data_IF_234524321685
#
_entry.id   IF_234524321685
#
_cell.length_a   1.000
_cell.length_b   1.000
_cell.length_c   1.000
_cell.angle_alpha   90.00
_cell.angle_beta   90.00
_cell.angle_gamma   90.00
#
_symmetry.space_group_name_H-M   'P 1'
#
loop_
_entity.id
_entity.type
_entity.pdbx_description
1 polymer ?
#
# COMPACT_ATOMS: atom_id res chain seq x y z
N UNK A 1 2.62 -18.09 10.89
CA UNK A 1 3.83 -18.29 11.37
C UNK A 1 4.57 -18.26 13.04
N UNK A 2 5.45 -18.36 12.81
CA UNK A 2 6.80 -18.48 14.02
C UNK A 2 6.86 -16.89 14.59
N UNK A 3 6.92 -16.17 13.39
CA UNK A 3 7.07 -14.84 13.91
C UNK A 3 5.89 -13.91 14.42
N UNK A 4 4.51 -14.32 14.22
CA UNK A 4 2.98 -13.77 14.72
C UNK A 4 3.35 -14.18 16.08
N UNK A 5 3.45 -15.55 16.43
CA UNK A 5 4.08 -16.21 17.85
C UNK A 5 4.57 -15.41 18.76
N UNK A 6 6.02 -15.04 17.96
CA UNK A 6 7.03 -14.36 18.71
C UNK A 6 6.52 -13.20 19.12
N UNK A 7 5.75 -12.20 18.02
CA UNK A 7 5.46 -11.21 18.10
C UNK A 7 3.69 -10.88 19.26
N UNK A 8 3.20 -11.66 19.31
CA UNK A 8 2.23 -12.37 20.55
C UNK A 8 2.70 -12.60 21.70
N UNK A 9 4.30 -13.11 21.80
CA UNK A 9 4.85 -13.60 22.91
C UNK A 9 5.73 -12.34 23.65
N UNK A 10 6.10 -11.52 22.67
CA UNK A 10 6.57 -9.90 23.44
C UNK A 10 5.48 -9.60 23.56
N UNK A 11 4.33 -9.20 22.90
CA UNK A 11 3.47 -8.39 23.48
C UNK A 11 2.86 -8.31 24.92
N UNK A 12 2.84 -9.80 24.79
CA UNK A 12 2.16 -10.55 26.21
C UNK A 12 3.31 -10.43 27.60
N UNK A 13 4.41 -10.27 27.50
CA UNK A 13 5.73 -10.12 28.10
C UNK A 13 5.67 -8.79 28.28
N UNK A 14 5.51 -7.56 27.71
CA UNK A 14 5.49 -6.26 27.64
C UNK A 14 4.11 -5.94 28.20
N UNK A 15 3.19 -6.30 28.13
CA UNK A 15 1.56 -5.87 29.11
C UNK A 15 2.07 -6.95 30.64
N UNK A 16 2.81 -7.58 30.95
CA UNK A 16 2.73 -8.06 31.79
C UNK A 16 3.78 -7.19 32.93
N UNK A 17 4.64 -6.30 32.29
CA UNK A 17 5.59 -5.58 33.20
C UNK A 17 6.82 -6.51 33.38
N UNK A 18 7.25 -7.25 32.11
CA UNK A 18 8.45 -8.01 32.79
C UNK A 18 9.27 -7.62 31.44
N UNK A 19 9.33 -6.35 30.60
CA UNK A 19 10.46 -5.68 29.96
C UNK A 19 11.49 -4.80 30.78
N UNK A 20 12.83 -5.12 31.22
CA UNK A 20 13.66 -4.52 32.01
C UNK A 20 14.05 -3.28 30.85
N UNK A 21 13.62 -2.30 32.34
CA UNK A 21 13.92 -0.90 31.79
C UNK A 21 15.05 -0.67 30.95
N UNK A 22 16.48 -1.48 31.13
CA UNK A 22 17.59 -1.77 30.12
C UNK A 22 17.40 -1.81 28.51
N UNK A 23 15.93 -2.43 28.14
CA UNK A 23 16.00 -2.82 27.02
C UNK A 23 14.24 -2.00 26.37
N UNK A 24 14.22 -0.84 26.69
CA UNK A 24 13.40 0.30 26.05
C UNK A 24 14.99 1.29 25.53
N UNK A 25 14.16 1.26 24.20
CA UNK A 25 14.80 2.80 23.44
C UNK A 25 14.51 3.93 23.04
N UNK A 26 14.96 4.91 23.66
CA UNK A 26 14.21 6.01 22.97
C UNK A 26 14.21 6.11 21.48
N UNK A 27 12.99 6.00 21.31
CA UNK A 27 12.72 6.06 19.62
C UNK A 27 13.58 6.94 18.55
N UNK A 28 13.56 8.50 19.60
CA UNK A 28 14.26 9.81 18.92
C UNK A 28 15.64 9.37 18.46
N UNK A 29 16.12 8.47 19.08
CA UNK A 29 17.69 8.08 18.37
C UNK A 29 17.55 7.72 17.56
N UNK A 30 16.82 6.72 16.93
CA UNK A 30 16.77 5.66 15.50
C UNK A 30 15.83 5.84 14.68
N UNK A 31 16.49 5.51 13.46
CA UNK A 31 15.71 5.08 12.52
C UNK A 31 14.77 4.16 12.74
N UNK A 32 13.63 4.55 12.61
CA UNK A 32 12.55 3.46 12.25
C UNK A 32 12.51 2.89 10.83
N UNK A 33 12.46 1.54 10.84
CA UNK A 33 12.56 1.05 9.76
C UNK A 33 11.34 0.47 9.19
N UNK A 34 10.43 -0.02 8.26
CA UNK A 34 9.84 -0.60 7.83
C UNK A 34 9.59 -1.91 8.78
N UNK A 35 8.03 -1.93 9.48
CA UNK A 35 7.79 -3.24 10.06
C UNK A 35 8.49 -4.33 9.32
N UNK A 36 8.44 -4.28 8.13
CA UNK A 36 8.86 -5.31 7.58
C UNK A 36 9.95 -5.26 6.23
N UNK A 37 11.16 -5.17 6.62
CA UNK A 37 12.13 -4.68 5.51
C UNK A 37 12.49 -5.21 4.24
N UNK A 38 11.41 -6.66 4.21
CA UNK A 38 11.60 -7.51 2.95
C UNK A 38 10.70 -8.06 2.74
N UNK A 39 9.45 -7.45 2.08
CA UNK A 39 7.73 -8.40 2.17
C UNK A 39 8.37 -9.02 0.66
N UNK A 40 8.10 -10.27 0.58
CA UNK A 40 8.44 -10.97 -0.53
C UNK A 40 7.44 -10.55 -2.00
N UNK A 41 6.43 -9.62 -1.69
CA UNK A 41 5.41 -8.89 -3.11
C UNK A 41 4.45 -8.19 -1.86
N UNK A 42 4.46 -6.67 -2.61
CA UNK A 42 3.51 -5.97 -2.00
C UNK A 42 2.45 -5.67 -2.71
N UNK A 43 1.38 -5.86 -2.88
CA UNK A 43 0.27 -5.83 -3.93
C UNK A 43 -0.71 -4.61 -3.38
N UNK A 44 -0.92 -3.45 -4.29
CA UNK A 44 -2.41 -2.84 -4.24
C UNK A 44 -3.10 -2.56 -4.95
N UNK A 45 -4.26 -2.17 -4.48
CA UNK A 45 -5.36 -2.39 -5.22
C UNK A 45 -6.16 -1.06 -5.55
N UNK A 46 -5.97 -1.15 -7.03
CA UNK A 46 -6.44 0.51 -7.57
C UNK A 46 -8.04 0.41 -7.27
N UNK A 47 -8.76 2.08 -7.47
CA UNK A 47 -9.91 2.41 -7.33
C UNK A 47 -10.21 1.66 -6.53
N UNK A 48 -9.99 1.30 -5.16
CA UNK A 48 -10.42 0.71 -4.53
C UNK A 48 -11.61 1.28 -3.19
N UNK A 49 -11.45 2.63 -3.20
CA UNK A 49 -12.10 3.18 -2.78
C UNK A 49 -13.27 4.17 -3.45
N UNK A 50 -14.32 4.32 -2.82
CA UNK A 50 -15.67 4.83 -2.88
C UNK A 50 -15.26 6.78 -3.45
N UNK A 51 -14.56 7.19 -2.53
CA UNK A 51 -14.53 8.25 -2.35
C UNK A 51 -13.36 8.70 -3.65
N UNK A 52 -12.65 7.95 -3.79
CA UNK A 52 -11.44 8.50 -4.88
C UNK A 52 -11.94 7.69 -5.72
N UNK A 53 -12.89 6.83 -6.45
CA UNK A 53 -13.26 6.83 -7.44
C UNK A 53 -14.55 8.57 -7.78
N UNK A 54 -15.09 8.30 -7.17
CA UNK A 54 -15.80 9.96 -7.51
C UNK A 54 -15.09 11.21 -7.40
N UNK A 55 -13.70 11.30 -7.11
CA UNK A 55 -12.90 11.90 -7.13
C UNK A 55 -12.16 12.27 -8.80
N UNK A 56 -11.88 10.50 -8.92
CA UNK A 56 -11.11 10.45 -10.33
C UNK A 56 -12.55 11.00 -11.33
N UNK A 57 -13.65 10.57 -11.01
CA UNK A 57 -14.68 11.36 -12.47
C UNK A 57 -15.36 12.76 -12.41
N UNK A 58 -14.51 13.69 -11.24
CA UNK A 58 -15.69 14.90 -10.61
C UNK A 58 -13.93 15.71 -11.57
N UNK A 59 -12.81 14.92 -11.97
CA UNK A 59 -11.85 15.18 -12.44
C UNK A 59 -11.48 15.10 -13.82
N UNK A 60 -12.81 14.83 -14.52
CA UNK A 60 -12.71 13.95 -15.82
C UNK A 60 -12.18 12.73 -16.08
N UNK A 61 -12.17 11.81 -15.08
CA UNK A 61 -11.56 10.31 -15.92
C UNK A 61 -12.33 9.86 -16.40
N UNK A 62 -13.61 9.82 -16.35
CA UNK A 62 -14.52 8.77 -17.53
C UNK A 62 -14.68 10.04 -18.71
N UNK A 63 -14.43 8.86 -19.09
CA UNK A 63 -15.14 9.31 -21.38
C UNK A 63 -16.18 9.36 -21.92
N UNK A 64 -16.82 8.77 -21.14
CA UNK A 64 -18.76 9.34 -21.04
C UNK A 64 -19.35 9.08 -20.34
N UNK A 65 -20.75 9.19 -20.22
CA UNK A 65 -21.52 8.95 -19.45
C UNK A 65 -21.73 7.27 -18.75
N UNK A 66 -21.62 6.30 -20.09
CA UNK A 66 -22.16 5.47 -19.60
C UNK A 66 -20.81 4.61 -18.80
N UNK A 67 -19.41 5.09 -18.98
CA UNK A 67 -17.63 4.55 -18.23
C UNK A 67 -18.34 5.30 -16.39
N UNK A 68 -18.90 6.46 -16.64
CA UNK A 68 -19.08 7.00 -15.43
C UNK A 68 -20.09 5.93 -14.82
N UNK A 69 -21.14 5.68 -15.45
CA UNK A 69 -21.99 4.80 -14.60
C UNK A 69 -21.77 3.39 -14.14
N UNK A 70 -20.71 2.82 -14.95
CA UNK A 70 -20.01 1.54 -14.65
C UNK A 70 -19.12 1.66 -13.60
N UNK A 71 -18.73 2.78 -13.30
CA UNK A 71 -17.56 2.98 -12.08
C UNK A 71 -18.08 3.11 -11.11
N UNK A 72 -19.34 3.92 -10.76
CA UNK A 72 -19.93 3.85 -9.84
C UNK A 72 -21.18 2.93 -9.61
N UNK A 73 -21.67 1.92 -10.52
CA UNK A 73 -22.10 1.21 -10.30
C UNK A 73 -21.67 -0.40 -9.68
N UNK A 74 -20.27 -0.23 -9.53
CA UNK A 74 -19.39 -1.45 -9.80
C UNK A 74 -19.50 -2.27 -8.86
N UNK A 75 -20.22 -3.32 -8.74
CA UNK A 75 -20.38 -4.14 -7.95
C UNK A 75 -18.82 -5.23 -7.62
N UNK A 76 -17.80 -4.07 -6.44
CA UNK A 76 -16.93 -4.68 -6.14
C UNK A 76 -16.68 -6.13 -5.77
N UNK A 77 -18.08 -6.81 -5.36
CA UNK A 77 -18.11 -8.26 -4.95
C UNK A 77 -18.00 -9.59 -6.42
N UNK A 78 -18.20 -8.97 -7.31
CA UNK A 78 -18.76 -9.32 -8.63
C UNK A 78 -17.24 -8.78 -9.87
N UNK A 79 -16.41 -8.44 -9.20
CA UNK A 79 -15.50 -7.77 -10.10
C UNK A 79 -13.92 -8.54 -9.77
N UNK A 80 -13.08 -8.78 -10.68
CA UNK A 80 -11.78 -9.03 -10.42
C UNK A 80 -11.26 -7.72 -10.12
N UNK A 81 -10.28 -7.49 -8.58
CA UNK A 81 -10.08 -6.29 -8.08
C UNK A 81 -8.85 -5.84 -9.01
N UNK A 82 -8.83 -4.76 -9.44
CA UNK A 82 -7.31 -4.33 -10.48
C UNK A 82 -6.06 -4.08 -9.45
N UNK A 83 -5.41 -4.83 -9.68
CA UNK A 83 -4.18 -5.12 -9.01
C UNK A 83 -2.73 -4.34 -9.37
N UNK A 84 -1.89 -3.90 -9.04
CA UNK A 84 -0.23 -3.84 -9.34
C UNK A 84 0.27 -3.79 -8.26
N UNK A 85 1.69 -4.15 -9.11
CA UNK A 85 3.58 -4.01 -7.94
C UNK A 85 3.99 -2.95 -7.61
N UNK A 86 4.76 -2.61 -7.20
CA UNK A 86 5.72 -1.84 -6.42
C UNK A 86 6.85 -2.23 -6.23
N UNK A 87 7.89 -1.47 -7.29
CA UNK A 87 9.60 -1.85 -6.71
C UNK A 87 9.70 -2.12 -5.62
N UNK A 88 10.47 -3.48 -5.54
CA UNK A 88 11.38 -3.32 -3.54
C UNK A 88 11.80 -1.80 -3.13
N UNK A 89 12.54 -1.24 -4.29
CA UNK A 89 13.29 -0.33 -3.85
C UNK A 89 12.27 0.99 -3.34
N UNK A 90 11.20 1.42 -3.82
CA UNK A 90 10.02 1.78 -3.49
C UNK A 90 9.89 1.78 -1.65
N UNK A 91 10.08 1.06 -1.45
CA UNK A 91 9.68 0.90 0.16
C UNK A 91 10.67 1.64 0.96
N UNK A 92 9.99 1.98 2.38
CA UNK A 92 10.70 3.40 2.63
C UNK A 92 9.90 3.09 4.46
N UNK A 93 10.60 3.73 5.56
CA UNK A 93 10.16 3.33 6.97
C UNK A 93 9.12 4.93 6.95
N UNK A 94 8.46 5.45 8.08
CA UNK A 94 7.58 5.94 8.30
C UNK A 94 7.61 7.69 8.66
N UNK A 95 9.13 7.75 8.73
CA UNK A 95 9.91 8.59 9.10
C UNK A 95 11.08 9.23 7.82
N UNK A 96 10.95 8.36 6.94
CA UNK A 96 11.73 8.44 6.47
C UNK A 96 11.48 9.25 4.66
N UNK A 97 12.43 10.83 4.38
CA UNK A 97 12.23 11.28 3.57
C UNK A 97 11.58 10.69 1.65
N UNK A 98 10.22 11.12 1.47
CA UNK A 98 9.92 10.71 0.04
C UNK A 98 10.89 11.66 -1.01
N UNK A 99 12.18 10.72 -2.02
CA UNK A 99 12.78 11.17 -2.96
C UNK A 99 11.66 11.57 -4.23
N UNK A 100 11.42 13.21 -4.15
CA UNK A 100 10.50 13.38 -5.33
C UNK A 100 11.69 13.32 -6.82
N UNK A 101 11.18 12.74 -7.61
CA UNK A 101 11.72 13.00 -9.18
C UNK A 101 12.09 13.97 -9.94
N UNK A 102 13.22 14.50 -10.13
CA UNK A 102 13.38 15.81 -10.76
C UNK A 102 12.67 16.39 -11.64
N UNK A 103 12.15 15.31 -12.47
CA UNK A 103 10.81 15.61 -13.78
C UNK A 103 10.02 14.94 -14.00
N UNK A 104 9.19 15.08 -12.56
CA UNK A 104 7.83 15.11 -12.30
C UNK A 104 7.33 16.26 -11.51
N UNK A 105 6.43 16.79 -11.82
CA UNK A 105 5.70 17.87 -11.60
C UNK A 105 4.01 17.77 -10.41
N UNK A 106 4.13 16.06 -10.69
CA UNK A 106 2.97 16.03 -9.99
C UNK A 106 2.81 14.53 -9.18
N UNK A 107 3.75 14.61 -8.23
CA UNK A 107 3.78 13.98 -6.99
C UNK A 107 2.70 14.22 -5.99
N UNK A 108 2.06 12.88 -5.76
CA UNK A 108 0.62 12.81 -5.02
C UNK A 108 0.61 11.75 -3.87
N UNK A 109 0.09 12.37 -2.90
CA UNK A 109 0.11 11.34 -1.65
C UNK A 109 -1.66 10.34 -1.81
N UNK A 110 -1.20 8.86 -1.30
CA UNK A 110 -2.46 8.37 -1.17
C UNK A 110 -2.58 7.05 -0.04
N UNK A 111 -2.70 8.02 0.94
CA UNK A 111 -3.12 7.21 2.41
C UNK A 111 -3.64 5.66 2.00
N UNK A 112 -3.08 4.58 2.70
CA UNK A 112 -4.11 3.63 2.72
C UNK A 112 -4.09 2.96 3.82
N UNK A 113 -5.02 1.39 4.07
CA UNK A 113 -4.72 0.56 4.84
C UNK A 113 -4.09 -0.59 4.19
N UNK A 114 -2.64 -0.99 4.33
CA UNK A 114 -2.43 -2.25 4.25
C UNK A 114 -2.01 -3.94 5.15
N UNK A 115 -3.25 -4.53 4.54
CA UNK A 115 -2.60 -6.20 5.22
C UNK A 115 -1.53 -6.70 5.29
N UNK A 116 -1.01 -7.13 6.60
CA UNK A 116 -0.07 -8.45 6.48
C UNK A 116 -0.39 -9.39 6.33
N UNK A 117 0.13 -10.09 5.54
CA UNK A 117 -0.34 -11.74 5.02
C UNK A 117 0.57 -12.36 5.89
N UNK A 118 -0.05 -13.33 6.88
CA UNK A 118 0.63 -13.91 7.89
C UNK A 118 1.37 -15.21 7.45
N UNK A 119 0.82 -15.99 6.75
CA UNK A 119 1.50 -16.95 6.27
C UNK A 119 1.39 -17.25 4.57
N UNK A 120 1.91 -18.35 4.06
CA UNK A 120 1.60 -18.63 2.24
C UNK A 120 0.62 -19.03 2.42
N UNK A 121 -0.39 -18.49 1.46
CA UNK A 121 -1.50 -19.06 1.33
C UNK A 121 -1.98 -18.83 -0.26
N UNK A 122 -2.63 -19.52 -0.96
CA UNK A 122 -3.27 -19.85 -2.11
C UNK A 122 -4.60 -20.63 -2.44
N UNK A 123 -5.73 -19.98 -2.92
CA UNK A 123 -7.17 -20.21 -2.86
C UNK A 123 -7.68 -20.66 -1.47
N UNK A 124 -7.73 -19.45 -1.48
CA UNK A 124 -8.73 -19.40 -0.05
C UNK A 124 -9.84 -18.64 -0.13
N UNK A 125 -11.02 -19.73 0.82
CA UNK A 125 -12.47 -19.08 0.74
C UNK A 125 -11.65 -17.72 1.25
N UNK A 126 -13.00 -17.16 0.40
CA UNK A 126 -13.18 -15.33 1.32
C UNK A 126 -13.69 -15.31 2.83
N UNK A 127 -14.29 -16.57 3.09
CA UNK A 127 -14.94 -16.44 4.92
C UNK A 127 -13.32 -16.39 5.98
N UNK A 128 -12.81 -17.39 5.01
CA UNK A 128 -11.46 -18.02 5.95
C UNK A 128 -10.48 -16.73 5.80
N UNK A 129 -10.35 -15.70 4.98
CA UNK A 129 -9.30 -14.20 4.57
C UNK A 129 -8.50 -14.13 5.82
N UNK A 130 -9.46 -13.32 6.50
CA UNK A 130 -9.44 -13.01 8.14
C UNK A 130 -8.28 -13.50 8.69
N UNK A 131 -8.28 -14.87 8.55
CA UNK A 131 -7.07 -15.77 9.57
C UNK A 131 -6.09 -15.89 8.96
N UNK A 132 -5.70 -15.37 7.59
CA UNK A 132 -4.53 -15.06 7.61
C UNK A 132 -3.72 -13.69 7.14
N UNK A 133 -4.42 -13.28 8.36
CA UNK A 133 -3.91 -11.44 8.45
C UNK A 133 -3.11 -11.44 9.86
N UNK A 134 -2.24 -11.47 9.47
CA UNK A 134 -1.01 -11.19 10.77
C UNK A 134 -1.36 -9.50 11.42
N UNK A 135 -1.43 -8.38 10.82
CA UNK A 135 -2.37 -7.23 11.09
C UNK A 135 -2.37 -6.43 10.16
N UNK A 136 -2.55 -4.85 10.29
CA UNK A 136 -2.51 -4.06 9.49
C UNK A 136 -1.70 -3.20 9.97
N UNK A 137 -1.53 -1.96 8.65
CA UNK A 137 -0.18 -0.91 8.88
C UNK A 137 -0.84 0.20 7.69
N UNK A 138 -0.79 1.32 7.82
CA UNK A 138 -0.79 2.76 7.46
C UNK A 138 0.67 1.93 6.45
N UNK A 139 0.07 2.49 4.90
CA UNK A 139 0.77 2.71 4.04
C UNK A 139 0.79 4.13 3.03
N UNK A 140 1.60 5.08 2.74
CA UNK A 140 1.37 5.71 1.20
C UNK A 140 1.73 5.40 -0.09
N UNK A 141 0.66 5.03 -0.98
CA UNK A 141 0.62 5.10 -2.26
C UNK A 141 1.48 5.83 -2.94
N UNK A 142 2.53 6.31 -2.93
CA UNK A 142 2.76 7.89 -3.65
C UNK A 142 3.05 7.50 -5.27
N UNK A 143 2.82 8.70 -5.72
CA UNK A 143 2.44 8.65 -7.13
C UNK A 143 2.78 9.60 -8.05
N UNK A 144 3.68 9.85 -8.97
CA UNK A 144 4.29 10.77 -9.78
C UNK A 144 2.57 10.48 -11.50
N UNK A 145 1.80 11.40 -11.18
CA UNK A 145 0.61 11.21 -11.93
C UNK A 145 0.79 11.88 -13.37
N UNK A 146 2.08 12.66 -13.30
CA UNK A 146 2.45 12.77 -15.46
C UNK A 146 3.15 11.73 -15.35
N UNK A 147 3.77 10.98 -14.96
CA UNK A 147 4.65 9.67 -15.63
C UNK A 147 3.82 8.43 -14.85
N UNK A 148 2.04 8.25 -14.58
CA UNK A 148 1.46 7.60 -14.61
C UNK A 148 0.53 7.42 -16.09
N UNK A 149 0.20 8.04 -16.47
CA UNK A 149 -0.70 8.80 -17.59
C UNK A 149 0.98 8.67 -18.88
N UNK A 150 0.78 7.57 -20.60
CA UNK A 150 1.46 8.13 -21.68
C UNK A 150 0.42 8.68 -22.32
N UNK A 151 0.89 9.94 -22.50
CA UNK A 151 0.42 10.68 -23.85
C UNK A 151 0.67 10.12 -25.00
N UNK A 152 2.12 9.97 -25.39
CA UNK A 152 3.28 9.40 -26.03
C UNK A 152 2.97 8.08 -26.43
N UNK A 153 1.94 7.13 -25.69
CA UNK A 153 1.73 6.03 -26.40
C UNK A 153 0.12 5.58 -26.27
N UNK A 154 -0.57 5.45 -27.50
CA UNK A 154 -1.78 6.01 -27.51
C UNK A 154 -2.43 4.80 -27.70
N UNK A 155 -2.09 3.64 -27.10
CA UNK A 155 -2.55 2.21 -27.07
C UNK A 155 -2.52 1.93 -25.72
N UNK A 156 -1.33 2.07 -24.90
CA UNK A 156 -0.84 1.94 -23.45
C UNK A 156 -0.73 3.09 -22.64
N UNK A 157 -2.07 3.56 -22.18
CA UNK A 157 -2.45 4.73 -21.85
C UNK A 157 -1.97 4.87 -20.40
N UNK A 158 -1.71 4.00 -19.68
CA UNK A 158 -1.15 3.79 -18.28
C UNK A 158 0.75 2.91 -17.94
N UNK A 159 1.09 4.10 -17.60
CA UNK A 159 2.54 3.36 -16.50
C UNK A 159 2.76 3.53 -15.28
N UNK A 160 1.59 2.60 -15.02
CA UNK A 160 1.94 2.62 -13.30
C UNK A 160 2.64 2.25 -12.12
N UNK A 161 3.46 1.44 -13.53
CA UNK A 161 4.79 0.81 -12.39
C UNK A 161 5.99 2.23 -12.64
N UNK A 162 6.08 2.96 -13.77
CA UNK A 162 6.97 3.89 -13.78
C UNK A 162 6.44 4.95 -12.50
N UNK A 163 5.01 5.52 -12.75
CA UNK A 163 4.27 6.60 -12.24
C UNK A 163 5.02 5.92 -10.43
N UNK A 164 4.50 4.78 -10.23
CA UNK A 164 4.33 4.65 -8.72
C UNK A 164 5.36 3.59 -8.04
N UNK A 165 6.50 3.22 -8.71
CA UNK A 165 8.04 2.27 -8.32
C UNK A 165 9.11 3.58 -8.19
N UNK A 166 9.13 4.86 -8.08
CA UNK A 166 10.66 5.92 -7.80
C UNK A 166 10.66 5.04 -6.16
N UNK A 167 12.11 5.10 -5.86
CA UNK A 167 12.83 4.91 -4.86
C UNK A 167 11.96 5.67 -3.86
N UNK A 168 11.64 5.07 -2.87
CA UNK A 168 10.81 5.60 -1.19
C UNK A 168 9.38 6.15 -1.86
N UNK A 169 8.68 5.78 -2.61
CA UNK A 169 7.24 6.04 -3.10
C UNK A 169 6.13 4.94 -2.01
N UNK A 170 6.93 3.96 -1.13
CA UNK A 170 6.08 3.39 -0.04
C UNK A 170 6.27 3.10 1.16
N UNK A 171 6.47 4.63 1.62
CA UNK A 171 6.55 4.46 3.29
C UNK A 171 5.49 3.74 3.70
N UNK A 172 5.66 3.16 5.20
CA UNK A 172 5.46 2.40 5.88
C UNK A 172 5.24 2.16 7.17
N UNK A 173 4.02 2.22 8.27
CA UNK A 173 4.30 2.58 9.67
C UNK A 173 3.15 1.78 10.63
#
# INVERSE_FOLDING_TARGET
GRWVEAVSEMAAFADAGAVPGEVTVDISAGRLLPPITAPGKRIYAAANYGDHIREMLNAGTARNDAERDDMLDRDKTRVRPYSFLKAPSALSGAHDDIILPSDSTKVDWEVELAMVVSRRTKRIAAENAMDCIAGFMTTNDVSARDWNMREDWVTLRTDWFGGKSHDTFAPVS
#
